data_IF_303003670072
#
_entry.id   IF_303003670072
#
_cell.length_a   1.000
_cell.length_b   1.000
_cell.length_c   1.000
_cell.angle_alpha   90.00
_cell.angle_beta   90.00
_cell.angle_gamma   90.00
#
_symmetry.space_group_name_H-M   'P 1'
#
loop_
_entity.id
_entity.type
_entity.pdbx_description
1 polymer ?
#
# COMPACT_ATOMS: atom_id res chain seq x y z
N UNK A 1 -17.00 -4.97 22.29
CA UNK A 1 -18.07 -5.13 21.29
C UNK A 1 -17.96 -5.16 19.46
N UNK A 2 -17.69 -6.25 19.26
CA UNK A 2 -17.38 -6.34 17.74
C UNK A 2 -17.64 -7.49 17.39
N UNK A 3 -17.66 -8.48 17.79
CA UNK A 3 -18.30 -9.68 17.34
C UNK A 3 -19.51 -10.11 16.92
N UNK A 4 -20.32 -9.38 17.11
CA UNK A 4 -21.82 -9.62 17.17
C UNK A 4 -21.94 -9.18 15.76
N UNK A 5 -21.75 -8.26 15.14
CA UNK A 5 -22.37 -7.73 14.21
C UNK A 5 -21.23 -8.27 12.90
N UNK A 6 -20.39 -9.38 12.63
CA UNK A 6 -19.55 -9.71 11.96
C UNK A 6 -20.09 -11.40 11.11
N UNK A 7 -21.01 -12.30 12.21
CA UNK A 7 -21.16 -13.32 12.21
C UNK A 7 -22.16 -13.41 10.63
N UNK A 8 -23.25 -12.69 10.97
CA UNK A 8 -24.02 -12.85 9.49
C UNK A 8 -24.01 -12.82 8.24
N UNK A 9 -22.30 -11.46 8.37
CA UNK A 9 -21.43 -11.79 6.90
C UNK A 9 -20.61 -12.62 6.49
N UNK A 10 -20.21 -13.45 8.20
CA UNK A 10 -19.37 -14.62 7.42
C UNK A 10 -20.61 -15.70 6.35
N UNK A 11 -21.13 -15.69 7.68
CA UNK A 11 -22.57 -16.82 7.31
C UNK A 11 -23.02 -16.77 5.99
N UNK A 12 -23.08 -15.13 5.18
CA UNK A 12 -23.41 -15.12 3.84
C UNK A 12 -22.66 -15.03 2.94
N UNK A 13 -21.25 -15.64 3.35
CA UNK A 13 -20.50 -15.63 2.51
C UNK A 13 -20.03 -14.42 1.29
N UNK A 14 -20.45 -13.17 2.20
CA UNK A 14 -19.89 -11.60 1.82
C UNK A 14 -18.52 -11.48 2.41
N UNK A 15 -17.44 -12.04 3.26
CA UNK A 15 -16.55 -11.88 3.64
C UNK A 15 -16.21 -12.95 4.44
N UNK A 16 -14.70 -13.10 4.20
CA UNK A 16 -14.01 -14.69 5.00
C UNK A 16 -13.00 -14.03 6.02
N UNK A 17 -12.47 -15.07 6.52
CA UNK A 17 -11.38 -15.04 7.86
C UNK A 17 -10.27 -14.18 6.97
N UNK A 18 -9.70 -13.83 6.07
CA UNK A 18 -8.63 -13.24 5.60
C UNK A 18 -8.98 -11.32 5.77
N UNK A 19 -10.74 -11.27 5.33
CA UNK A 19 -10.90 -10.04 5.09
C UNK A 19 -11.06 -9.25 6.33
N UNK A 20 -11.48 -10.03 7.50
CA UNK A 20 -11.17 -9.48 9.10
C UNK A 20 -9.44 -9.40 9.13
N UNK A 21 -8.89 -10.35 9.21
CA UNK A 21 -7.55 -10.02 9.65
C UNK A 21 -6.72 -9.21 8.81
N UNK A 22 -6.95 -8.73 7.53
CA UNK A 22 -6.91 -7.78 6.83
C UNK A 22 -6.96 -6.11 7.57
N UNK A 23 -8.33 -6.79 7.89
CA UNK A 23 -9.65 -5.25 8.20
C UNK A 23 -8.60 -5.04 9.63
N UNK A 24 -8.46 -6.05 10.66
CA UNK A 24 -7.66 -5.46 11.80
C UNK A 24 -6.69 -4.87 11.99
N UNK A 25 -5.68 -5.62 10.65
CA UNK A 25 -4.01 -4.83 10.78
C UNK A 25 -4.38 -3.84 10.04
N UNK A 26 -5.41 -3.52 9.23
CA UNK A 26 -5.39 -2.27 8.77
C UNK A 26 -5.36 -0.72 9.67
N UNK A 27 -6.98 -1.26 10.71
CA UNK A 27 -7.34 -0.58 11.80
C UNK A 27 -6.01 -0.18 12.35
N UNK A 28 -5.11 -1.79 13.07
CA UNK A 28 -4.40 -1.21 13.63
C UNK A 28 -2.83 -0.29 13.28
N UNK A 29 -2.56 -0.37 12.03
CA UNK A 29 -1.82 0.36 11.25
C UNK A 29 -1.94 2.12 11.46
N UNK A 30 -3.42 2.16 11.24
CA UNK A 30 -4.05 3.40 11.04
C UNK A 30 -4.08 4.01 12.61
N UNK A 31 -4.47 3.23 13.48
CA UNK A 31 -4.53 3.91 14.91
C UNK A 31 -3.20 3.75 15.35
N UNK A 32 -2.20 3.30 15.28
CA UNK A 32 -0.82 3.53 15.49
C UNK A 32 0.16 4.76 14.88
N UNK A 33 -0.70 4.67 13.56
CA UNK A 33 -0.23 5.58 13.06
C UNK A 33 -0.41 7.17 13.12
N UNK A 34 -2.00 7.47 13.69
CA UNK A 34 -2.12 8.34 14.24
C UNK A 34 -2.10 8.47 15.65
N UNK A 35 -1.83 7.77 16.33
CA UNK A 35 -0.95 7.75 18.30
C UNK A 35 0.62 8.34 18.08
N UNK A 36 1.14 7.61 17.09
CA UNK A 36 2.59 7.67 17.40
C UNK A 36 3.45 7.90 16.39
N UNK A 37 2.86 8.26 15.21
CA UNK A 37 3.42 8.77 13.62
C UNK A 37 4.23 7.44 13.39
N UNK A 38 4.17 6.28 13.61
CA UNK A 38 4.40 5.02 13.24
C UNK A 38 3.39 4.23 12.80
N UNK A 39 3.07 3.43 11.88
CA UNK A 39 2.09 2.11 11.54
C UNK A 39 2.21 0.85 12.32
N UNK A 40 3.39 0.66 12.71
CA UNK A 40 4.27 -0.29 13.72
C UNK A 40 4.70 0.06 14.52
N UNK A 41 4.46 -0.83 15.88
CA UNK A 41 5.12 -0.38 16.65
C UNK A 41 6.80 -1.79 16.91
N UNK A 42 5.81 -2.74 16.30
CA UNK A 42 7.56 -3.84 16.01
C UNK A 42 8.16 -3.91 14.73
N UNK A 43 7.78 -2.64 14.11
CA UNK A 43 8.53 -2.53 13.35
C UNK A 43 8.52 -3.17 11.58
N UNK A 44 7.37 -4.01 12.08
CA UNK A 44 6.88 -4.70 11.15
C UNK A 44 6.52 -3.95 9.47
N UNK A 45 6.02 -2.87 9.43
CA UNK A 45 6.31 -1.73 8.49
C UNK A 45 7.09 -1.30 8.31
N UNK A 46 8.28 -1.33 8.11
CA UNK A 46 9.37 -0.64 7.62
C UNK A 46 9.17 0.69 7.30
N UNK A 47 10.20 2.16 7.74
CA UNK A 47 10.22 3.14 7.04
C UNK A 47 10.91 3.14 6.02
N UNK A 48 10.53 3.83 5.20
CA UNK A 48 11.30 4.34 3.88
C UNK A 48 12.93 5.18 4.25
N UNK A 49 14.06 4.45 3.74
CA UNK A 49 15.32 5.18 4.00
C UNK A 49 15.85 5.38 2.38
N UNK A 50 17.25 5.89 2.58
CA UNK A 50 18.10 6.39 1.02
C UNK A 50 18.01 5.00 0.67
N UNK A 51 18.42 3.96 1.61
CA UNK A 51 18.72 2.52 0.89
C UNK A 51 18.17 1.91 0.00
N UNK A 52 16.69 2.20 0.49
CA UNK A 52 15.07 1.33 0.25
C UNK A 52 14.45 2.15 0.00
N UNK A 53 14.52 3.03 -1.48
CA UNK A 53 13.86 4.57 -1.63
C UNK A 53 12.61 3.89 -1.70
N UNK A 54 12.42 2.45 -2.29
CA UNK A 54 11.28 1.97 -2.92
C UNK A 54 10.52 1.06 -2.18
N UNK A 55 10.49 1.33 -0.73
CA UNK A 55 9.72 -0.16 0.37
C UNK A 55 8.61 1.12 0.20
N UNK A 56 7.81 -0.30 0.23
CA UNK A 56 6.19 -0.17 0.45
C UNK A 56 5.90 -1.89 1.49
N UNK A 57 4.85 -1.34 1.91
CA UNK A 57 4.27 -2.76 3.01
C UNK A 57 2.75 -2.79 1.78
N UNK A 58 3.16 -4.29 1.67
CA UNK A 58 1.60 -5.21 0.68
C UNK A 58 0.34 -5.25 1.77
N UNK A 59 -0.68 -4.97 1.61
CA UNK A 59 -1.53 -4.80 2.54
C UNK A 59 -2.86 -5.74 1.47
N UNK A 60 -2.87 -6.86 1.38
CA UNK A 60 -3.66 -7.37 1.03
C UNK A 60 -3.52 -9.09 1.42
N UNK A 61 -4.17 -10.17 0.76
CA UNK A 61 -3.65 -12.02 1.31
C UNK A 61 -2.09 -12.50 1.60
N UNK A 62 -1.47 -11.00 0.88
CA UNK A 62 0.24 -11.64 1.05
C UNK A 62 0.45 -9.94 1.61
N UNK A 63 0.97 -10.25 3.19
CA UNK A 63 0.89 -9.27 3.97
C UNK A 63 2.77 -8.80 3.62
N UNK A 64 3.28 -7.61 3.86
CA UNK A 64 4.60 -7.42 4.58
C UNK A 64 5.63 -6.24 3.43
N UNK A 65 6.38 -6.17 4.04
CA UNK A 65 7.37 -5.68 3.19
C UNK A 65 7.95 -5.72 1.87
N UNK A 66 7.56 -4.83 0.73
CA UNK A 66 7.68 -5.11 -0.26
C UNK A 66 8.89 -3.86 -1.48
N UNK A 67 9.23 -4.43 -2.52
CA UNK A 67 10.54 -3.34 -3.14
C UNK A 67 9.72 -2.84 -4.16
N UNK A 68 9.31 -1.71 -5.08
CA UNK A 68 9.36 -1.56 -6.19
C UNK A 68 7.93 -0.90 -6.39
N UNK A 69 7.27 -0.62 -6.21
CA UNK A 69 5.70 -0.54 -6.61
C UNK A 69 5.49 -0.01 -7.45
N UNK A 70 4.83 -0.73 -8.76
CA UNK A 70 4.60 -0.08 -9.86
C UNK A 70 5.97 0.14 -10.54
N UNK A 71 6.87 -0.02 -10.44
CA UNK A 71 8.02 0.25 -11.16
C UNK A 71 8.34 0.64 -12.52
N UNK A 72 7.72 -0.46 -13.50
CA UNK A 72 7.28 -0.01 -14.88
C UNK A 72 7.14 1.37 -15.44
N UNK A 73 5.35 1.51 -14.42
CA UNK A 73 4.81 2.92 -14.65
C UNK A 73 5.27 3.96 -14.32
N UNK A 74 5.85 3.75 -13.13
CA UNK A 74 6.31 4.59 -12.45
C UNK A 74 7.48 5.56 -13.82
N UNK A 75 8.55 4.43 -14.18
CA UNK A 75 9.46 4.53 -15.30
C UNK A 75 8.57 5.69 -16.45
N UNK A 76 7.41 4.86 -17.01
CA UNK A 76 6.92 5.02 -17.94
C UNK A 76 6.23 6.84 -17.92
N UNK A 77 5.39 6.94 -16.88
CA UNK A 77 5.10 8.02 -16.63
C UNK A 77 5.82 9.59 -16.27
N UNK A 78 6.95 9.49 -15.51
CA UNK A 78 7.80 10.41 -14.91
C UNK A 78 9.66 10.55 -15.85
N UNK A 79 9.17 8.94 -16.87
CA UNK A 79 10.66 9.73 -17.55
C UNK A 79 9.99 9.64 -18.85
N UNK A 80 9.09 8.32 -19.83
CA UNK A 80 8.83 8.39 -20.95
C UNK A 80 8.14 9.37 -21.63
N UNK A 81 7.25 9.50 -20.88
CA UNK A 81 6.66 10.75 -21.45
C UNK A 81 6.76 11.86 -21.61
N UNK A 82 7.11 12.06 -20.18
CA UNK A 82 7.93 13.70 -20.02
C UNK A 82 8.78 13.72 -21.35
N UNK A 83 9.72 12.96 -21.73
CA UNK A 83 10.63 13.10 -23.03
C UNK A 83 9.89 13.05 -24.35
N UNK A 84 8.67 12.45 -24.40
CA UNK A 84 8.32 12.35 -25.56
C UNK A 84 7.36 13.81 -25.72
N UNK A 85 7.21 14.51 -24.67
CA UNK A 85 6.39 15.90 -24.57
C UNK A 85 7.29 16.72 -25.12
N UNK A 86 8.50 17.06 -24.25
CA UNK A 86 9.68 17.61 -24.74
C UNK A 86 10.13 17.46 -25.93
N UNK A 87 10.35 16.46 -27.05
CA UNK A 87 10.71 16.48 -28.01
C UNK A 87 9.15 16.47 -29.05
N UNK A 88 8.44 16.89 -28.65
CA UNK A 88 6.86 16.98 -29.41
C UNK A 88 7.00 19.25 -29.53
N UNK A 89 7.45 19.28 -28.09
CA UNK A 89 7.26 20.54 -28.10
C UNK A 89 8.26 21.06 -28.65
N UNK A 90 9.70 20.98 -28.63
CA UNK A 90 10.79 21.26 -29.50
C UNK A 90 11.08 20.40 -30.61
N UNK A 91 10.35 19.80 -31.30
CA UNK A 91 10.83 19.31 -32.45
C UNK A 91 10.20 20.82 -33.70
N UNK A 92 10.51 21.73 -33.76
CA UNK A 92 10.66 22.38 -34.84
C UNK A 92 10.60 22.03 -36.31
N UNK A 93 8.88 21.27 -36.75
CA UNK A 93 9.01 21.31 -38.01
C UNK A 93 8.16 22.22 -39.21
#
# INVERSE_FOLDING_TARGET
MSDQLWIPAIEQGRVNETDFAIANTFGEFWTNFAKYGTPSLANEWARTNTTNVKLYYEIGQSRGNRLGYRILDQYVWNQVLLDLVFLCENSIF
#
